data_IF_597816199762
#
_entry.id   IF_597816199762
#
_cell.length_a   1.000
_cell.length_b   1.000
_cell.length_c   1.000
_cell.angle_alpha   90.00
_cell.angle_beta   90.00
_cell.angle_gamma   90.00
#
_symmetry.space_group_name_H-M   'P 1'
#
loop_
_entity.id
_entity.type
_entity.pdbx_description
1 polymer ?
#
# COMPACT_ATOMS: atom_id res chain seq x y z
N UNK A 1 -5.35 -1.85 -40.73
CA UNK A 1 -5.46 -1.41 -38.97
C UNK A 1 -7.01 -1.50 -38.83
N UNK A 2 -7.93 -0.93 -39.52
CA UNK A 2 -9.50 -1.14 -38.68
C UNK A 2 -9.80 -2.36 -39.30
N UNK A 3 -9.73 -3.46 -39.85
CA UNK A 3 -10.01 -4.68 -40.21
C UNK A 3 -10.09 -5.24 -38.78
N UNK A 4 -8.59 -4.90 -38.11
CA UNK A 4 -7.89 -5.90 -37.28
C UNK A 4 -8.43 -5.26 -35.83
N UNK A 5 -8.75 -4.33 -36.17
CA UNK A 5 -9.74 -3.79 -34.92
C UNK A 5 -10.92 -4.44 -34.77
N UNK A 6 -11.76 -4.09 -35.72
CA UNK A 6 -13.15 -5.24 -35.94
C UNK A 6 -12.90 -6.57 -35.09
N UNK A 7 -12.16 -7.30 -35.57
CA UNK A 7 -12.56 -8.90 -36.07
C UNK A 7 -11.60 -8.90 -34.43
N UNK A 8 -10.82 -7.85 -33.30
CA UNK A 8 -10.44 -8.16 -32.22
C UNK A 8 -11.73 -7.84 -30.97
N UNK A 9 -12.48 -6.47 -31.30
CA UNK A 9 -13.86 -5.85 -30.98
C UNK A 9 -14.81 -6.86 -30.66
N UNK A 10 -15.11 -7.71 -31.76
CA UNK A 10 -15.95 -9.00 -32.03
C UNK A 10 -15.48 -9.98 -31.30
N UNK A 11 -14.27 -10.37 -31.01
CA UNK A 11 -13.64 -11.92 -30.07
C UNK A 11 -13.44 -11.09 -28.82
N UNK A 12 -13.23 -10.35 -28.19
CA UNK A 12 -13.21 -10.11 -26.81
C UNK A 12 -14.92 -9.20 -26.45
N UNK A 13 -15.96 -8.60 -27.23
CA UNK A 13 -16.73 -8.19 -27.20
C UNK A 13 -17.34 -7.29 -26.44
N UNK A 14 -15.90 -6.02 -26.65
CA UNK A 14 -15.41 -5.06 -25.96
C UNK A 14 -15.77 -4.00 -27.05
N UNK A 15 -16.08 -2.45 -27.11
CA UNK A 15 -15.64 -1.85 -27.68
C UNK A 15 -14.52 -1.07 -28.18
N UNK A 16 -14.25 -1.08 -26.44
CA UNK A 16 -13.17 -0.02 -26.02
C UNK A 16 -11.61 -0.73 -26.04
N UNK A 17 -11.34 -1.83 -27.43
CA UNK A 17 -10.01 -2.67 -27.03
C UNK A 17 -9.01 -1.84 -27.01
N UNK A 18 -8.88 -0.57 -27.86
CA UNK A 18 -7.57 0.09 -28.38
C UNK A 18 -8.11 1.97 -27.90
N UNK A 19 -7.46 2.14 -27.17
CA UNK A 19 -7.48 3.35 -26.59
C UNK A 19 -6.31 3.84 -27.17
N UNK A 20 -6.42 5.39 -28.28
CA UNK A 20 -5.64 5.79 -28.45
C UNK A 20 -4.90 6.52 -26.74
N UNK A 21 -3.29 6.35 -26.75
CA UNK A 21 -2.83 6.73 -25.32
C UNK A 21 -2.83 8.53 -25.81
N UNK A 22 -3.38 9.14 -25.20
CA UNK A 22 -3.65 10.77 -25.37
C UNK A 22 -2.97 10.48 -23.84
N UNK A 23 -1.84 11.45 -23.54
CA UNK A 23 -0.99 11.69 -22.45
C UNK A 23 -1.10 13.03 -22.56
N UNK A 24 -1.88 13.76 -21.40
CA UNK A 24 -1.85 14.95 -21.20
C UNK A 24 -0.82 15.66 -19.74
N UNK A 25 0.50 15.96 -20.70
CA UNK A 25 1.65 16.57 -19.69
C UNK A 25 1.09 17.02 -18.70
N UNK A 26 0.74 18.11 -19.26
CA UNK A 26 0.18 19.16 -18.64
C UNK A 26 -0.41 18.84 -17.44
N UNK A 27 -1.56 18.19 -16.84
CA UNK A 27 -2.23 17.58 -16.00
C UNK A 27 -0.96 17.25 -15.16
N UNK A 28 0.06 16.44 -15.67
CA UNK A 28 0.80 15.66 -14.88
C UNK A 28 2.34 16.63 -14.65
N UNK A 29 2.07 18.02 -15.28
CA UNK A 29 2.90 19.23 -14.06
C UNK A 29 2.78 18.95 -12.79
N UNK A 30 1.70 19.22 -11.89
CA UNK A 30 1.30 19.13 -10.57
C UNK A 30 2.51 17.84 -9.80
N UNK A 31 2.86 17.00 -10.44
CA UNK A 31 3.33 15.77 -9.54
C UNK A 31 4.81 15.81 -9.56
N UNK A 32 5.35 17.08 -10.52
CA UNK A 32 6.88 17.16 -10.84
C UNK A 32 7.62 17.69 -9.58
N UNK A 33 6.79 18.21 -9.00
CA UNK A 33 7.32 18.68 -7.53
C UNK A 33 8.12 17.15 -6.94
N UNK A 34 6.86 16.89 -6.55
CA UNK A 34 7.04 15.43 -5.74
C UNK A 34 7.59 14.58 -6.06
N UNK A 35 7.65 14.00 -7.74
CA UNK A 35 8.63 12.93 -7.74
C UNK A 35 10.13 14.44 -7.86
N UNK A 36 10.19 14.70 -8.35
CA UNK A 36 11.59 15.56 -7.65
C UNK A 36 12.02 15.71 -6.75
N UNK A 37 11.78 15.54 -5.34
CA UNK A 37 11.81 15.63 -4.16
C UNK A 37 12.12 14.11 -3.67
N UNK A 38 11.28 13.40 -4.21
CA UNK A 38 12.23 12.00 -4.22
C UNK A 38 13.10 11.06 -4.82
N UNK A 39 13.21 11.98 -6.09
CA UNK A 39 14.43 12.10 -6.88
C UNK A 39 15.50 12.49 -5.68
N UNK A 40 16.08 13.73 -5.59
CA UNK A 40 16.59 14.24 -4.73
C UNK A 40 17.03 13.59 -3.69
N UNK A 41 16.07 12.75 -2.56
CA UNK A 41 16.32 11.85 -1.68
C UNK A 41 17.27 10.58 -2.20
N UNK A 42 17.32 10.32 -3.18
CA UNK A 42 18.19 9.03 -3.44
C UNK A 42 19.49 9.58 -4.23
N UNK A 43 20.52 9.31 -3.84
CA UNK A 43 22.38 9.90 -3.49
C UNK A 43 22.71 8.37 -4.32
N UNK A 44 24.18 8.82 -4.63
CA UNK A 44 24.34 7.70 -4.76
C UNK A 44 24.94 7.04 -3.86
N UNK A 45 25.34 7.18 -2.91
CA UNK A 45 25.71 7.06 -1.64
C UNK A 45 24.52 5.97 -0.50
N UNK A 46 23.64 6.40 -1.00
CA UNK A 46 22.25 6.04 -0.66
C UNK A 46 22.03 4.67 -1.75
N UNK A 47 22.02 4.87 -2.61
CA UNK A 47 22.21 3.39 -3.74
C UNK A 47 23.02 2.68 -2.96
N UNK A 48 24.61 2.92 -2.75
CA UNK A 48 25.79 1.91 -2.59
C UNK A 48 25.41 1.10 -1.30
N UNK A 49 25.03 2.19 -0.28
CA UNK A 49 24.27 1.76 1.09
C UNK A 49 23.41 0.74 1.10
N UNK A 50 22.40 0.92 0.55
CA UNK A 50 21.57 -0.15 -0.11
C UNK A 50 21.60 -1.31 -0.57
N UNK A 51 22.52 -1.11 -1.75
CA UNK A 51 23.57 -2.47 -2.12
C UNK A 51 24.24 -3.32 -1.09
N UNK A 52 25.39 -2.28 -0.56
CA UNK A 52 25.62 -2.98 0.34
C UNK A 52 24.44 -3.82 1.70
N UNK A 53 23.58 -3.31 1.94
CA UNK A 53 21.96 -3.70 2.66
C UNK A 53 21.95 -5.28 2.30
N UNK A 54 21.78 -5.12 0.71
CA UNK A 54 21.20 -6.25 0.09
C UNK A 54 21.76 -7.22 -0.29
N UNK A 55 23.18 -6.88 -0.51
CA UNK A 55 24.16 -8.13 -0.29
C UNK A 55 24.58 -8.59 1.10
N UNK A 56 24.65 -8.11 2.05
CA UNK A 56 24.95 -8.77 3.45
C UNK A 56 23.92 -9.78 3.87
N UNK A 57 22.19 -8.92 3.65
CA UNK A 57 21.35 -10.10 3.85
C UNK A 57 20.85 -11.14 2.95
N UNK A 58 21.55 -11.41 1.87
CA UNK A 58 21.35 -12.34 0.42
C UNK A 58 22.83 -13.50 1.12
N UNK A 59 23.77 -12.96 1.57
CA UNK A 59 24.71 -13.67 2.29
C UNK A 59 24.12 -13.85 3.74
N UNK A 60 24.06 -13.49 4.45
CA UNK A 60 22.64 -14.43 5.55
C UNK A 60 21.67 -15.43 5.11
N UNK A 61 21.05 -15.25 3.92
CA UNK A 61 19.91 -16.13 3.87
C UNK A 61 20.78 -17.07 2.97
N UNK A 62 21.66 -17.18 2.43
CA UNK A 62 22.33 -17.76 1.42
C UNK A 62 22.14 -19.34 2.04
N UNK A 63 21.68 -20.55 1.82
CA UNK A 63 22.07 -21.88 2.19
C UNK A 63 23.74 -22.82 2.03
N UNK A 64 24.17 -22.00 1.14
CA UNK A 64 24.99 -22.44 1.26
C UNK A 64 26.51 -21.91 2.12
N UNK A 65 25.87 -21.64 2.65
CA UNK A 65 27.06 -20.60 3.61
C UNK A 65 26.78 -20.42 4.83
N UNK A 66 25.37 -21.31 5.08
CA UNK A 66 24.94 -21.90 6.57
C UNK A 66 26.23 -22.86 7.32
N UNK A 67 26.64 -23.86 6.51
CA UNK A 67 27.97 -24.57 7.05
C UNK A 67 29.09 -23.93 7.35
N UNK A 68 29.67 -22.58 6.66
CA UNK A 68 30.46 -21.99 6.73
C UNK A 68 30.54 -21.10 8.13
N UNK A 69 29.24 -20.18 8.16
CA UNK A 69 29.12 -19.70 9.38
C UNK A 69 29.08 -20.52 10.82
N UNK A 70 28.42 -22.16 10.97
CA UNK A 70 28.31 -22.66 11.85
C UNK A 70 29.68 -23.09 12.05
N UNK A 71 31.44 -22.89 11.18
CA UNK A 71 32.25 -23.22 11.79
C UNK A 71 32.58 -21.70 11.81
N UNK A 72 32.30 -20.79 11.39
CA UNK A 72 32.90 -19.56 11.63
C UNK A 72 31.72 -18.78 12.12
N UNK A 73 31.67 -18.41 13.40
CA UNK A 73 30.52 -17.54 14.48
C UNK A 73 31.07 -16.11 14.19
N UNK A 74 32.11 -15.53 14.45
CA UNK A 74 32.33 -14.44 14.23
C UNK A 74 32.16 -13.91 12.78
N UNK A 75 32.18 -14.61 11.56
CA UNK A 75 31.88 -13.92 10.49
C UNK A 75 30.52 -13.50 10.37
N UNK A 76 29.42 -14.31 10.95
CA UNK A 76 27.81 -14.39 11.19
C UNK A 76 28.04 -13.14 11.46
N UNK A 77 28.49 -12.89 13.06
CA UNK A 77 28.95 -11.67 13.96
C UNK A 77 29.14 -10.65 13.14
N UNK A 78 30.09 -10.48 12.63
CA UNK A 78 30.53 -8.96 11.95
C UNK A 78 29.11 -8.92 10.98
N UNK A 79 28.61 -9.65 10.20
CA UNK A 79 27.79 -9.48 9.21
C UNK A 79 26.65 -9.08 10.37
N UNK A 80 26.39 -9.29 11.21
CA UNK A 80 24.63 -9.00 12.16
C UNK A 80 25.08 -7.94 12.31
N UNK A 81 26.54 -7.39 13.25
CA UNK A 81 26.94 -6.27 13.71
C UNK A 81 26.81 -4.86 12.63
N UNK A 82 25.31 -4.76 12.35
CA UNK A 82 25.40 -3.43 11.19
C UNK A 82 26.03 -2.39 11.90
N UNK A 83 26.90 -1.09 11.17
CA UNK A 83 27.02 -0.29 11.35
C UNK A 83 25.46 0.66 10.76
N UNK A 84 24.88 1.40 11.87
CA UNK A 84 23.65 2.04 11.29
C UNK A 84 23.96 3.00 9.79
N UNK A 85 23.20 1.61 8.95
CA UNK A 85 23.61 1.98 7.70
C UNK A 85 22.03 3.46 7.51
N UNK A 86 22.63 4.83 6.81
CA UNK A 86 21.77 5.88 6.97
C UNK A 86 20.86 5.36 5.71
N UNK A 87 19.98 4.67 5.70
CA UNK A 87 18.70 4.56 4.92
C UNK A 87 18.32 5.91 4.79
N UNK A 88 18.18 6.15 3.11
CA UNK A 88 17.33 7.55 2.45
C UNK A 88 16.59 7.97 3.90
N UNK A 89 16.88 9.25 3.75
CA UNK A 89 15.96 9.65 4.71
C UNK A 89 14.39 9.97 3.95
N UNK A 90 13.47 8.74 4.63
CA UNK A 90 12.62 9.08 3.79
C UNK A 90 11.92 10.25 4.85
N UNK A 91 11.08 11.32 3.35
CA UNK A 91 10.38 12.40 3.89
C UNK A 91 8.73 11.49 4.44
N UNK A 92 7.98 11.50 5.52
CA UNK A 92 7.17 10.71 5.90
C UNK A 92 5.88 11.71 5.43
N UNK A 93 6.24 12.54 4.93
CA UNK A 93 5.10 13.97 4.22
C UNK A 93 5.31 13.12 2.78
N UNK A 94 6.34 12.36 2.05
CA UNK A 94 6.01 12.54 0.58
C UNK A 94 5.20 11.49 -0.10
N UNK A 95 4.86 10.18 1.08
CA UNK A 95 3.81 9.34 0.85
C UNK A 95 2.34 10.18 0.32
N UNK A 96 2.20 11.07 1.09
CA UNK A 96 0.86 11.51 0.66
C UNK A 96 0.65 12.11 -0.30
N UNK A 97 0.01 12.77 -1.23
CA UNK A 97 -0.08 13.66 -2.17
C UNK A 97 -1.25 14.92 -1.73
N UNK A 98 -0.67 15.76 -1.88
CA UNK A 98 -2.00 17.13 -1.05
C UNK A 98 -2.97 17.46 -2.45
N UNK A 99 -4.30 17.50 -2.07
CA UNK A 99 -5.25 17.63 -3.12
C UNK A 99 -4.87 18.79 -4.46
N UNK A 100 -4.52 19.82 -4.17
CA UNK A 100 -4.40 20.84 -5.10
C UNK A 100 -3.06 20.14 -6.11
N UNK A 101 -2.74 19.12 -5.78
CA UNK A 101 -1.41 18.52 -6.73
C UNK A 101 -2.29 17.84 -7.52
N UNK A 102 -3.17 17.04 -7.23
CA UNK A 102 -4.10 15.75 -7.92
C UNK A 102 -4.78 16.44 -9.34
N UNK A 103 -4.55 16.11 -9.72
CA UNK A 103 -5.58 16.91 -11.27
C UNK A 103 -7.39 16.36 -11.19
N UNK A 104 -7.66 17.20 -11.51
CA UNK A 104 -9.47 17.10 -11.66
C UNK A 104 -9.57 15.96 -12.26
N UNK A 105 -9.31 15.57 -12.89
CA UNK A 105 -9.35 14.09 -13.96
C UNK A 105 -8.85 12.66 -12.89
N UNK A 106 -8.30 13.13 -12.21
CA UNK A 106 -7.62 11.80 -11.06
C UNK A 106 -8.16 11.89 -10.10
N UNK A 107 -8.85 13.09 -9.46
CA UNK A 107 -9.89 13.09 -8.59
C UNK A 107 -10.72 12.00 -8.09
N UNK A 108 -11.49 12.14 -8.93
CA UNK A 108 -12.45 10.91 -9.24
C UNK A 108 -12.33 9.72 -8.93
N UNK A 109 -10.98 9.35 -9.38
CA UNK A 109 -10.86 8.01 -9.15
C UNK A 109 -10.19 7.70 -7.93
N UNK A 110 -9.33 8.29 -7.48
CA UNK A 110 -8.49 8.20 -5.78
C UNK A 110 -9.36 8.61 -5.24
N UNK A 111 -10.52 8.53 -5.35
CA UNK A 111 -11.87 8.72 -4.05
C UNK A 111 -11.59 9.54 -2.81
N UNK A 112 -10.39 10.85 -3.16
CA UNK A 112 -9.80 11.24 -2.42
C UNK A 112 -10.86 12.82 -1.85
N UNK A 113 -12.14 13.15 -2.18
CA UNK A 113 -13.41 13.37 -1.99
C UNK A 113 -14.31 12.68 -1.06
N UNK A 114 -14.42 11.20 -0.98
CA UNK A 114 -15.64 10.76 -0.27
C UNK A 114 -14.85 10.87 1.04
N UNK A 115 -15.99 11.67 1.84
CA UNK A 115 -16.65 11.79 3.00
C UNK A 115 -15.73 11.68 4.53
N UNK A 116 -15.42 13.32 4.72
CA UNK A 116 -15.57 12.76 5.86
C UNK A 116 -17.15 12.98 6.91
N UNK A 117 -17.23 11.51 6.88
CA UNK A 117 -18.21 11.25 7.65
C UNK A 117 -18.39 12.36 8.85
N UNK A 118 -19.17 13.37 8.89
CA UNK A 118 -19.31 14.36 9.62
C UNK A 118 -19.68 13.20 10.84
N UNK A 119 -19.03 13.37 12.12
CA UNK A 119 -19.44 12.44 13.40
C UNK A 119 -20.44 13.53 13.64
N UNK A 120 -22.13 13.16 13.61
CA UNK A 120 -22.31 13.45 13.79
C UNK A 120 -22.96 13.92 15.64
N UNK A 121 -21.91 14.68 15.80
CA UNK A 121 -22.01 14.66 17.74
C UNK A 121 -23.44 14.92 18.31
N UNK A 122 -24.52 15.20 17.68
CA UNK A 122 -25.77 14.92 18.50
C UNK A 122 -26.40 13.97 18.75
N UNK A 123 -25.76 12.94 17.32
CA UNK A 123 -26.53 11.26 17.89
C UNK A 123 -25.79 10.52 18.78
N UNK A 124 -25.03 11.04 19.96
CA UNK A 124 -24.76 10.57 20.81
C UNK A 124 -24.79 10.98 22.15
N UNK A 125 -26.28 11.79 21.75
CA UNK A 125 -27.08 12.26 23.09
C UNK A 125 -27.90 10.82 23.91
N UNK A 126 -27.22 10.10 24.86
CA UNK A 126 -28.02 8.89 25.42
C UNK A 126 -27.20 7.65 25.49
N UNK A 127 -26.67 7.23 24.66
CA UNK A 127 -25.85 5.62 25.09
C UNK A 127 -24.42 6.04 25.36
N UNK A 128 -24.08 5.29 26.97
CA UNK A 128 -22.69 4.57 27.58
C UNK A 128 -22.38 4.18 26.37
N UNK A 129 -21.05 4.25 26.20
CA UNK A 129 -20.27 2.45 25.94
C UNK A 129 -20.50 1.54 25.83
N UNK A 130 -20.51 1.57 27.19
CA UNK A 130 -21.20 -0.21 27.85
C UNK A 130 -22.27 -0.70 26.79
N UNK A 131 -23.60 0.10 26.36
CA UNK A 131 -24.39 -0.03 26.12
C UNK A 131 -24.17 -0.49 24.49
N UNK A 132 -23.61 0.82 23.88
CA UNK A 132 -23.65 0.68 22.25
C UNK A 132 -22.50 -0.75 22.06
N UNK A 133 -21.27 -0.93 22.66
CA UNK A 133 -21.13 -2.69 23.01
C UNK A 133 -22.25 -3.69 22.43
N UNK A 134 -22.89 -3.45 23.75
CA UNK A 134 -23.84 -4.35 23.89
C UNK A 134 -24.86 -4.87 22.67
N UNK A 135 -24.96 -3.93 22.64
CA UNK A 135 -26.52 -3.29 20.97
C UNK A 135 -25.75 -3.96 19.99
N UNK A 136 -23.99 -3.39 19.64
CA UNK A 136 -23.38 -3.80 18.51
C UNK A 136 -23.09 -5.42 18.41
N UNK A 137 -23.11 -5.91 19.31
CA UNK A 137 -22.89 -7.45 19.75
C UNK A 137 -24.30 -8.39 19.59
N UNK A 138 -25.51 -7.60 20.03
CA UNK A 138 -27.17 -8.11 20.04
C UNK A 138 -27.27 -8.29 18.49
N UNK A 139 -26.79 -7.43 17.61
CA UNK A 139 -27.50 -6.92 16.40
C UNK A 139 -26.76 -8.02 15.54
N UNK A 140 -25.17 -8.58 16.12
CA UNK A 140 -24.70 -9.59 15.05
C UNK A 140 -24.88 -11.17 14.82
N UNK A 141 -25.62 -11.73 13.88
CA UNK A 141 -26.04 -12.78 13.48
C UNK A 141 -25.27 -13.79 13.98
N UNK A 142 -24.19 -13.61 13.95
CA UNK A 142 -23.01 -14.63 13.84
C UNK A 142 -22.72 -14.86 15.77
N UNK A 143 -23.56 -13.80 16.51
CA UNK A 143 -22.85 -14.02 17.83
C UNK A 143 -24.34 -14.47 18.22
N UNK A 144 -25.51 -13.99 17.99
CA UNK A 144 -26.67 -13.99 18.88
C UNK A 144 -27.28 -14.93 18.53
N UNK A 145 -26.97 -15.83 17.77
CA UNK A 145 -27.22 -17.46 16.92
C UNK A 145 -27.76 -18.51 18.23
N UNK A 146 -28.76 -18.53 18.78
CA UNK A 146 -29.34 -19.88 19.24
C UNK A 146 -29.50 -20.86 18.81
N UNK A 147 -29.17 -21.55 18.88
CA UNK A 147 -29.56 -22.89 18.36
C UNK A 147 -30.50 -23.86 19.50
N UNK A 148 -31.52 -24.06 19.07
CA UNK A 148 -32.63 -24.80 19.67
C UNK A 148 -31.94 -26.39 19.86
N UNK A 149 -31.84 -26.72 21.19
CA UNK A 149 -30.98 -28.14 21.78
C UNK A 149 -32.11 -29.58 21.25
N UNK A 150 -31.90 -29.97 20.04
CA UNK A 150 -32.69 -31.41 20.44
C UNK A 150 -32.93 -31.84 21.69
N UNK A 151 -33.83 -31.86 22.46
CA UNK A 151 -34.13 -32.90 23.45
C UNK A 151 -34.58 -34.54 22.83
N UNK A 152 -33.52 -35.21 22.41
CA UNK A 152 -33.78 -36.83 22.75
C UNK A 152 -34.83 -37.04 23.60
N UNK A 153 -35.88 -37.55 23.30
CA UNK A 153 -36.18 -38.92 24.29
C UNK A 153 -36.02 -40.14 23.64
#
# INVERSE_FOLDING_TARGET
MEEVELELKHTYNCENLFKIYQFKLEEMEGFRYRAKDAWKAVTRIAVREARLKEIKQEVINCEKLKSYFEDNPRDLKSLRQDKTLHTVKLQPHLKDVPEYIVPPTLKKVIGIGRRKRKFDRDSMSGATTAKSRYLARASNPLISLQIPGNKSL
#
